data_IF_101316269331
#
_entry.id   IF_101316269331
#
_cell.length_a   1.000
_cell.length_b   1.000
_cell.length_c   1.000
_cell.angle_alpha   90.00
_cell.angle_beta   90.00
_cell.angle_gamma   90.00
#
_symmetry.space_group_name_H-M   'P 1'
#
loop_
_entity.id
_entity.type
_entity.pdbx_description
1 polymer ?
#
# COMPACT_ATOMS: atom_id res chain seq x y z
N UNK A 1 -3.49 14.16 -8.15
CA UNK A 1 -3.98 12.59 -8.48
C UNK A 1 -4.52 12.19 -6.87
N UNK A 2 -4.88 11.89 -6.29
CA UNK A 2 -5.38 11.24 -4.29
C UNK A 2 -4.23 10.36 -3.70
N UNK A 3 -3.58 10.48 -3.16
CA UNK A 3 -2.28 9.96 -2.36
C UNK A 3 -3.27 9.28 -1.35
N UNK A 4 -3.03 7.29 -1.35
CA UNK A 4 -3.63 6.34 -0.60
C UNK A 4 -2.12 6.20 -0.17
N UNK A 5 -2.75 5.30 1.54
CA UNK A 5 -1.87 4.71 2.12
C UNK A 5 -2.00 3.54 2.40
N UNK A 6 -1.29 2.41 2.41
CA UNK A 6 -1.66 1.31 3.24
C UNK A 6 -0.81 0.78 4.02
N UNK A 7 -0.98 0.28 5.01
CA UNK A 7 -0.22 -0.83 5.81
C UNK A 7 -1.05 -2.13 6.30
N UNK A 8 -0.14 -2.84 5.86
CA UNK A 8 -0.44 -4.10 6.19
C UNK A 8 -1.07 -4.33 4.71
N UNK A 9 -0.07 -5.56 3.92
CA UNK A 9 -0.36 -5.98 2.35
C UNK A 9 -0.20 -7.82 2.56
N UNK A 10 -1.26 -8.27 3.63
CA UNK A 10 -1.46 -9.45 3.76
C UNK A 10 -2.78 -9.90 2.43
N UNK A 11 -3.65 -11.02 3.50
CA UNK A 11 -4.45 -11.60 2.41
C UNK A 11 -5.67 -10.44 1.80
N UNK A 12 -5.77 -9.79 2.84
CA UNK A 12 -6.85 -8.88 2.20
C UNK A 12 -6.20 -7.25 2.24
N UNK A 13 -5.10 -6.98 2.26
CA UNK A 13 -4.53 -5.74 2.15
C UNK A 13 -3.91 -5.72 0.10
N UNK A 14 -3.54 -6.97 -0.12
CA UNK A 14 -2.73 -6.89 -1.17
C UNK A 14 -3.95 -6.86 -2.35
N UNK A 15 -5.06 -7.47 -2.70
CA UNK A 15 -6.19 -7.49 -3.33
C UNK A 15 -6.85 -6.07 -3.70
N UNK A 16 -6.73 -5.16 -1.70
CA UNK A 16 -7.16 -3.80 -1.63
C UNK A 16 -6.03 -2.88 -2.47
N UNK A 17 -4.80 -3.09 -2.33
CA UNK A 17 -3.94 -2.19 -3.23
C UNK A 17 -3.81 -2.40 -4.48
N UNK A 18 -4.08 -3.52 -4.72
CA UNK A 18 -4.12 -3.45 -6.69
C UNK A 18 -5.82 -2.85 -6.99
N UNK A 19 -6.45 -3.26 -6.14
CA UNK A 19 -8.23 -2.10 -6.70
C UNK A 19 -8.06 -0.88 -6.74
N UNK A 20 -7.00 -0.26 -5.92
CA UNK A 20 -6.65 0.97 -5.33
C UNK A 20 -5.66 1.57 -6.30
N UNK A 21 -4.79 0.70 -7.17
CA UNK A 21 -4.21 1.01 -8.32
C UNK A 21 -4.96 0.95 -9.68
N UNK A 22 -5.58 0.17 -10.06
CA UNK A 22 -6.65 -0.30 -11.24
C UNK A 22 -7.74 1.36 -11.04
N UNK A 23 -7.76 1.98 -10.09
CA UNK A 23 -9.00 3.01 -10.30
C UNK A 23 -7.96 4.23 -10.51
N UNK A 24 -6.49 3.78 -10.18
CA UNK A 24 -5.64 5.20 -10.26
C UNK A 24 -5.49 6.05 -9.21
N UNK A 25 -5.55 5.53 -8.25
CA UNK A 25 -5.03 6.09 -6.58
C UNK A 25 -3.66 6.12 -7.00
N UNK A 26 -2.34 7.12 -6.41
CA UNK A 26 -1.44 6.68 -6.15
C UNK A 26 -1.48 5.98 -4.74
N UNK A 27 -0.46 5.10 -4.54
CA UNK A 27 -0.62 4.41 -3.59
C UNK A 27 1.01 3.92 -2.84
N UNK A 28 0.71 4.18 -1.58
CA UNK A 28 2.21 4.51 -0.72
C UNK A 28 1.59 2.84 0.25
N UNK A 29 2.63 2.36 0.41
CA UNK A 29 2.51 0.76 0.67
C UNK A 29 3.93 0.94 1.66
N UNK A 30 3.55 0.01 2.56
CA UNK A 30 4.79 -0.54 3.52
C UNK A 30 4.62 -1.79 3.88
N UNK A 31 5.29 -3.05 4.17
CA UNK A 31 5.12 -4.83 4.73
C UNK A 31 5.99 -4.82 5.43
N UNK A 32 6.00 -5.43 6.50
CA UNK A 32 6.93 -6.04 7.98
C UNK A 32 6.94 -7.40 7.51
N UNK A 33 6.09 -7.88 6.65
CA UNK A 33 6.37 -9.77 6.93
C UNK A 33 6.10 -10.11 5.40
N UNK A 34 5.11 -9.57 4.57
CA UNK A 34 4.79 -9.63 3.29
C UNK A 34 5.34 -9.85 2.05
N UNK A 35 7.05 -9.91 2.20
CA UNK A 35 7.83 -9.53 0.89
C UNK A 35 7.31 -9.74 -0.83
N UNK A 36 6.99 -10.56 -0.83
CA UNK A 36 6.34 -11.73 -1.63
C UNK A 36 4.87 -10.42 -2.30
N UNK A 37 3.99 -10.21 -1.38
CA UNK A 37 2.82 -9.52 -2.07
C UNK A 37 3.39 -7.84 -2.08
N UNK A 38 4.11 -7.39 -1.24
CA UNK A 38 4.27 -5.85 -1.43
C UNK A 38 5.06 -5.85 -2.51
N UNK A 39 5.66 -7.38 -3.51
CA UNK A 39 6.71 -6.99 -4.84
C UNK A 39 5.53 -7.20 -5.97
N UNK A 40 4.51 -7.58 -5.58
CA UNK A 40 3.42 -7.37 -6.73
C UNK A 40 2.78 -6.09 -6.96
N UNK A 41 2.43 -6.04 -5.21
CA UNK A 41 2.00 -4.31 -5.61
C UNK A 41 3.13 -3.18 -5.92
N UNK A 42 4.24 -3.49 -5.97
CA UNK A 42 5.31 -2.49 -6.82
C UNK A 42 5.36 -2.78 -8.20
N UNK A 43 5.37 -4.17 -8.82
CA UNK A 43 5.10 -4.40 -9.95
C UNK A 43 3.83 -3.57 -10.67
N UNK A 44 2.87 -3.43 -10.20
CA UNK A 44 1.78 -2.87 -10.20
C UNK A 44 1.50 -1.51 -9.96
N UNK A 45 2.29 -0.34 -9.75
CA UNK A 45 3.15 0.75 -9.69
C UNK A 45 2.59 1.04 -8.32
N UNK A 46 2.56 0.55 -7.16
CA UNK A 46 2.38 1.05 -5.41
C UNK A 46 4.18 1.55 -5.48
N UNK A 47 3.70 2.41 -4.62
CA UNK A 47 5.08 2.92 -3.73
C UNK A 47 5.44 2.57 -2.74
N UNK A 48 7.03 2.06 -2.48
CA UNK A 48 7.48 1.24 -1.10
C UNK A 48 7.70 2.17 -0.04
N UNK A 49 7.22 2.36 1.08
CA UNK A 49 8.00 3.55 1.86
C UNK A 49 8.32 2.73 3.02
N UNK A 50 9.40 3.04 3.85
CA UNK A 50 10.36 2.72 5.02
C UNK A 50 9.54 2.45 5.89
N UNK A 51 8.29 2.52 6.42
CA UNK A 51 8.08 2.35 7.21
C UNK A 51 6.32 3.15 7.22
N UNK A 52 5.77 2.86 8.42
CA UNK A 52 4.13 3.11 8.33
C UNK A 52 4.02 4.88 8.97
N UNK A 53 5.26 5.31 9.37
CA UNK A 53 4.79 6.76 9.49
C UNK A 53 5.04 7.55 8.11
N UNK A 54 5.95 7.33 7.59
CA UNK A 54 6.42 7.58 6.08
C UNK A 54 5.30 7.38 5.02
N UNK A 55 4.62 6.19 5.26
CA UNK A 55 3.12 5.97 4.13
C UNK A 55 2.18 7.04 4.97
N UNK A 56 1.95 7.59 5.80
CA UNK A 56 1.24 8.81 6.31
C UNK A 56 1.57 9.80 5.94
N UNK A 57 3.01 9.89 6.10
CA UNK A 57 3.21 11.77 6.00
C UNK A 57 3.26 11.64 4.34
N UNK A 58 3.12 10.32 3.43
CA UNK A 58 2.79 10.40 2.08
C UNK A 58 1.48 10.80 1.56
N UNK A 59 0.55 10.41 2.39
CA UNK A 59 -0.91 10.23 2.01
C UNK A 59 -2.23 10.83 2.46
N UNK A 60 -3.32 11.24 1.78
CA UNK A 60 -3.90 11.86 2.53
C UNK A 60 -5.08 11.12 3.28
N UNK A 61 -4.90 10.06 2.94
CA UNK A 61 -5.76 8.83 3.51
C UNK A 61 -5.17 7.52 3.92
N UNK A 62 -4.64 6.87 5.29
CA UNK A 62 -4.56 5.92 5.26
C UNK A 62 -5.52 4.97 5.55
N UNK A 63 -5.25 3.41 4.87
CA UNK A 63 -5.77 2.14 5.33
C UNK A 63 -5.03 1.32 6.24
N UNK A 64 -5.54 0.76 7.09
CA UNK A 64 -4.65 -0.18 8.05
C UNK A 64 -5.45 -1.49 7.83
N UNK A 65 -4.67 -2.41 7.12
CA UNK A 65 -5.34 -3.86 7.09
C UNK A 65 -4.36 -4.79 7.63
N UNK A 66 -4.24 -4.78 9.40
CA UNK A 66 -3.46 -5.91 10.16
C UNK A 66 -4.47 -6.87 10.66
N UNK A 67 -3.52 -7.99 11.65
CA UNK A 67 -4.36 -8.65 12.48
C UNK A 67 -4.77 -8.18 14.07
#
# INVERSE_FOLDING_TARGET
MKHIGLVGVGAMGEPMGASLLRAGFALHVTAHRSRERLERLLKAGAIEERDPAAVAAASECVITMVP
#
